data_IF_660027038832
#
_entry.id   IF_660027038832
#
_cell.length_a   1.000
_cell.length_b   1.000
_cell.length_c   1.000
_cell.angle_alpha   90.00
_cell.angle_beta   90.00
_cell.angle_gamma   90.00
#
_symmetry.space_group_name_H-M   'P 1'
#
loop_
_entity.id
_entity.type
_entity.pdbx_description
1 polymer ?
#
# COMPACT_ATOMS: atom_id res chain seq x y z
N UNK A 1 5.27 23.93 -10.14
CA UNK A 1 6.32 22.78 -11.09
C UNK A 1 6.72 22.92 -11.70
N UNK A 2 7.83 23.16 -12.37
CA UNK A 2 8.82 23.05 -13.01
C UNK A 2 8.35 22.09 -14.39
N UNK A 3 8.39 22.40 -15.82
CA UNK A 3 7.72 21.08 -16.54
C UNK A 3 8.83 20.28 -16.36
N UNK A 4 9.97 20.03 -16.12
CA UNK A 4 10.77 18.59 -15.99
C UNK A 4 10.33 17.72 -14.57
N UNK A 5 10.18 18.72 -13.57
CA UNK A 5 9.30 18.19 -12.47
C UNK A 5 7.88 17.52 -12.53
N UNK A 6 7.29 17.94 -13.34
CA UNK A 6 6.26 17.04 -13.55
C UNK A 6 6.53 16.12 -14.57
N UNK A 7 6.95 16.16 -15.77
CA UNK A 7 7.56 15.28 -16.60
C UNK A 7 7.97 13.61 -15.61
N UNK A 8 9.21 13.99 -14.74
CA UNK A 8 9.34 13.47 -13.55
C UNK A 8 8.43 12.57 -12.47
N UNK A 9 7.72 13.17 -12.29
CA UNK A 9 6.41 13.05 -11.65
C UNK A 9 5.47 11.61 -12.68
N UNK A 10 4.99 12.42 -13.40
CA UNK A 10 4.42 11.65 -14.03
C UNK A 10 5.05 10.23 -14.62
N UNK A 11 6.51 10.14 -14.73
CA UNK A 11 6.86 8.85 -15.21
C UNK A 11 7.32 7.94 -13.51
N UNK A 12 7.23 9.01 -12.74
CA UNK A 12 7.40 8.14 -11.49
C UNK A 12 6.05 7.55 -10.97
N UNK A 13 4.88 8.07 -11.44
CA UNK A 13 3.61 7.45 -11.00
C UNK A 13 3.41 5.98 -11.87
N UNK A 14 3.65 6.08 -13.27
CA UNK A 14 3.72 5.30 -14.22
C UNK A 14 4.43 3.80 -13.75
N UNK A 15 5.50 3.97 -13.10
CA UNK A 15 6.09 2.91 -12.56
C UNK A 15 5.61 2.41 -11.82
N UNK A 16 5.10 2.92 -10.59
CA UNK A 16 3.79 2.71 -9.59
C UNK A 16 2.77 1.76 -9.96
N UNK A 17 1.78 2.59 -10.77
CA UNK A 17 0.66 1.87 -11.80
C UNK A 17 1.27 0.50 -12.37
N UNK A 18 2.19 0.59 -12.62
CA UNK A 18 2.88 -1.15 -13.28
C UNK A 18 3.40 -1.39 -11.97
N UNK A 19 3.93 -1.87 -11.29
CA UNK A 19 3.96 -2.35 -10.21
C UNK A 19 2.84 -2.70 -9.21
N UNK A 20 1.57 -1.93 -9.61
CA UNK A 20 0.28 -2.51 -8.89
C UNK A 20 -0.45 -3.07 -9.96
N UNK A 21 -0.36 -2.89 -11.15
CA UNK A 21 -1.09 -3.46 -11.86
C UNK A 21 -0.85 -5.24 -12.12
N UNK A 22 1.00 -5.27 -12.02
CA UNK A 22 1.60 -6.51 -11.75
C UNK A 22 1.32 -7.29 -10.52
N UNK A 23 1.34 -6.56 -9.46
CA UNK A 23 0.73 -7.01 -8.27
C UNK A 23 -0.27 -7.76 -8.02
N UNK A 24 -1.46 -6.66 -8.55
CA UNK A 24 -2.37 -7.05 -8.59
C UNK A 24 -3.10 -8.34 -9.82
N UNK A 25 -2.44 -7.95 -10.98
CA UNK A 25 -2.38 -9.83 -11.91
C UNK A 25 -2.39 -10.79 -11.11
N UNK A 26 -0.76 -10.53 -10.87
CA UNK A 26 -0.16 -12.14 -9.75
C UNK A 26 -0.92 -12.21 -9.26
N UNK A 27 -1.87 -11.68 -7.87
CA UNK A 27 -2.13 -11.91 -6.96
C UNK A 27 -3.93 -13.11 -7.26
N UNK A 28 -4.86 -12.18 -8.52
CA UNK A 28 -5.55 -13.16 -9.04
C UNK A 28 -5.32 -14.29 -9.90
N UNK A 29 -3.82 -13.89 -10.64
CA UNK A 29 -3.47 -15.51 -11.27
C UNK A 29 -2.26 -16.10 -10.41
N UNK A 30 -2.78 -16.89 -9.21
CA UNK A 30 -1.72 -17.42 -8.47
C UNK A 30 -0.94 -18.51 -9.04
N UNK A 31 -1.34 -18.98 -10.10
CA UNK A 31 -0.46 -19.91 -10.70
C UNK A 31 0.34 -19.46 -11.42
N UNK A 32 0.48 -18.38 -11.91
CA UNK A 32 1.22 -17.64 -12.87
C UNK A 32 2.39 -18.55 -13.05
N UNK A 33 3.56 -18.26 -12.02
CA UNK A 33 5.02 -19.37 -11.74
C UNK A 33 4.86 -20.69 -11.76
N UNK A 34 3.55 -21.53 -11.89
CA UNK A 34 3.71 -22.84 -11.69
C UNK A 34 4.05 -22.79 -10.03
N UNK A 35 4.16 -21.91 -9.42
CA UNK A 35 3.45 -22.13 -7.73
C UNK A 35 3.66 -20.91 -6.96
N UNK A 36 1.96 -21.62 -6.65
CA UNK A 36 0.87 -20.85 -5.71
C UNK A 36 2.14 -19.33 -4.63
N UNK A 37 2.90 -20.85 -4.02
CA UNK A 37 3.53 -19.74 -2.79
C UNK A 37 4.46 -18.41 -3.33
N UNK A 38 4.84 -19.19 -4.41
CA UNK A 38 6.24 -17.85 -5.26
C UNK A 38 5.47 -17.13 -5.63
N UNK A 39 4.01 -17.20 -6.48
CA UNK A 39 3.51 -16.16 -7.04
C UNK A 39 2.65 -14.82 -6.28
N UNK A 40 2.28 -15.14 -4.91
CA UNK A 40 1.79 -14.82 -4.03
C UNK A 40 3.28 -14.10 -3.24
N UNK A 41 4.38 -14.49 -3.01
CA UNK A 41 5.41 -13.76 -2.38
C UNK A 41 5.61 -12.61 -3.39
N UNK A 42 5.72 -12.57 -4.65
CA UNK A 42 6.02 -12.00 -5.64
C UNK A 42 5.47 -10.89 -6.04
N UNK A 43 3.55 -10.70 -5.65
CA UNK A 43 2.51 -10.39 -5.68
C UNK A 43 2.82 -9.20 -4.89
N UNK A 44 2.53 -9.95 -3.76
CA UNK A 44 3.21 -9.09 -2.41
C UNK A 44 4.14 -8.10 -2.20
N UNK A 45 5.46 -8.26 -2.61
CA UNK A 45 6.36 -7.68 -2.93
C UNK A 45 6.02 -6.27 -4.33
N UNK A 46 5.17 -6.80 -5.07
CA UNK A 46 5.20 -5.90 -5.99
C UNK A 46 4.22 -4.63 -5.45
N UNK A 47 3.25 -5.31 -4.43
CA UNK A 47 2.06 -4.40 -4.04
C UNK A 47 3.05 -3.25 -3.30
N UNK A 48 3.83 -3.66 -2.14
CA UNK A 48 4.51 -2.96 -1.37
C UNK A 48 5.45 -1.80 -2.30
N UNK A 49 5.87 -2.08 -3.34
CA UNK A 49 6.68 -1.26 -4.26
C UNK A 49 5.48 -0.17 -4.82
N UNK A 50 4.38 -1.02 -4.86
CA UNK A 50 3.21 -0.19 -5.47
C UNK A 50 3.02 1.39 -3.95
N UNK A 51 3.02 0.57 -3.25
CA UNK A 51 2.62 1.33 -2.19
C UNK A 51 3.02 2.54 -1.51
N UNK A 52 4.85 1.68 -1.53
CA UNK A 52 6.22 3.24 -0.95
C UNK A 52 6.17 3.71 -2.25
N UNK A 53 5.92 3.92 -3.72
CA UNK A 53 5.96 4.43 -4.66
C UNK A 53 4.92 5.31 -5.04
N UNK A 54 4.30 5.17 -4.47
CA UNK A 54 2.76 6.18 -4.62
C UNK A 54 2.70 7.30 -3.40
N UNK A 55 3.27 6.89 -1.97
CA UNK A 55 3.32 8.00 -1.25
C UNK A 55 4.85 8.64 -1.02
N UNK A 56 5.77 7.87 -1.88
CA UNK A 56 6.94 8.93 -2.81
C UNK A 56 6.31 10.08 -3.75
N UNK A 57 5.86 9.58 -4.65
CA UNK A 57 5.29 10.63 -5.30
C UNK A 57 4.49 11.31 -4.85
N UNK A 58 3.86 11.20 -4.32
CA UNK A 58 2.81 11.85 -3.46
C UNK A 58 2.97 12.76 -2.79
N UNK A 59 4.20 12.79 -2.27
CA UNK A 59 4.96 13.64 -1.26
C UNK A 59 5.78 14.69 -1.98
N UNK A 60 6.12 14.16 -3.43
CA UNK A 60 6.24 15.25 -4.32
C UNK A 60 5.29 16.41 -4.97
N UNK A 61 4.36 15.95 -5.25
CA UNK A 61 2.90 16.86 -5.48
C UNK A 61 2.42 17.62 -4.32
N UNK A 62 2.63 16.82 -3.59
CA UNK A 62 2.19 17.29 -2.02
C UNK A 62 2.95 18.96 -1.32
N UNK A 63 2.95 19.90 -0.98
CA UNK A 63 3.91 20.53 0.04
C UNK A 63 4.60 19.66 0.83
N UNK A 64 5.75 19.85 1.62
CA UNK A 64 6.66 19.35 2.36
C UNK A 64 6.17 19.02 3.70
N UNK A 65 5.35 20.03 4.09
CA UNK A 65 4.99 19.77 6.05
C UNK A 65 4.04 19.37 5.66
N UNK A 66 3.77 17.81 4.87
CA UNK A 66 2.36 17.32 5.41
C UNK A 66 2.65 15.54 5.94
N UNK A 67 2.40 15.87 7.38
CA UNK A 67 2.46 14.75 8.22
C UNK A 67 1.95 13.61 7.65
N UNK A 68 1.04 13.39 6.46
CA UNK A 68 0.19 12.06 5.99
C UNK A 68 1.79 11.16 5.53
N UNK A 69 2.76 12.06 4.92
CA UNK A 69 3.86 10.83 4.63
C UNK A 69 4.21 9.96 5.45
N UNK A 70 4.44 10.55 6.63
CA UNK A 70 5.03 9.75 7.71
C UNK A 70 4.22 8.83 8.40
N UNK A 71 2.80 9.59 8.03
CA UNK A 71 2.12 8.43 9.26
C UNK A 71 2.06 7.17 8.12
N UNK A 72 1.66 7.41 7.04
CA UNK A 72 1.55 5.74 6.16
C UNK A 72 2.85 5.08 6.00
N UNK A 73 3.97 5.88 5.71
CA UNK A 73 5.59 5.31 6.06
C UNK A 73 5.71 4.35 7.23
N UNK A 74 5.02 4.95 8.31
CA UNK A 74 5.20 4.45 9.79
C UNK A 74 4.25 3.12 9.94
N UNK A 75 2.93 3.20 9.01
CA UNK A 75 1.93 2.46 8.75
C UNK A 75 2.49 1.52 8.11
N UNK A 76 2.88 1.32 7.38
CA UNK A 76 3.72 0.53 6.26
C UNK A 76 4.28 -0.75 6.90
N UNK A 77 5.65 0.37 7.28
CA UNK A 77 6.25 -0.31 8.69
C UNK A 77 5.81 -1.47 9.47
N UNK A 78 5.17 -1.10 10.48
CA UNK A 78 4.45 -1.84 11.53
C UNK A 78 3.51 -2.53 10.82
N UNK A 79 3.27 -2.28 9.78
CA UNK A 79 2.74 -3.75 9.26
C UNK A 79 2.86 -4.72 8.47
N UNK A 80 4.43 -4.60 8.22
CA UNK A 80 5.18 -5.44 7.34
C UNK A 80 5.90 -6.32 8.54
N UNK A 81 6.56 -5.31 9.52
CA UNK A 81 7.07 -5.85 10.83
C UNK A 81 5.85 -6.81 11.26
N UNK A 82 4.77 -6.63 11.72
CA UNK A 82 3.63 -7.39 12.20
C UNK A 82 3.62 -8.87 11.50
N UNK A 83 3.63 -8.68 9.85
CA UNK A 83 3.28 -9.32 8.93
C UNK A 83 4.31 -10.15 9.14
N UNK A 84 5.58 -10.36 9.75
CA UNK A 84 7.18 -11.05 9.20
C UNK A 84 7.04 -11.61 10.81
N UNK A 85 6.81 -10.92 12.29
CA UNK A 85 6.67 -11.75 13.22
C UNK A 85 5.64 -12.98 12.93
N UNK A 86 4.20 -12.45 12.81
CA UNK A 86 3.57 -13.66 12.68
C UNK A 86 3.56 -14.74 12.07
N UNK A 87 4.79 -14.75 10.74
CA UNK A 87 5.04 -16.21 10.17
C UNK A 87 5.72 -16.66 10.70
N UNK A 88 7.78 -15.71 11.60
CA UNK A 88 8.63 -16.70 11.87
C UNK A 88 8.08 -16.56 13.28
N UNK A 89 7.47 -16.46 13.74
CA UNK A 89 7.08 -16.53 15.66
C UNK A 89 5.87 -16.95 15.59
N UNK A 90 5.67 -18.53 15.88
CA UNK A 90 4.62 -19.11 16.46
C UNK A 90 3.99 -18.96 18.19
N UNK A 91 4.60 -17.74 18.71
CA UNK A 91 4.52 -18.11 20.36
C UNK A 91 2.97 -17.21 20.01
N UNK A 92 2.23 -17.63 21.10
CA UNK A 92 0.93 -16.99 21.13
C UNK A 92 1.12 -15.63 21.55
N UNK A 93 1.90 -15.08 22.93
CA UNK A 93 2.13 -14.00 23.19
C UNK A 93 2.99 -13.14 21.93
N UNK A 94 3.96 -13.41 21.27
CA UNK A 94 4.38 -12.52 20.38
C UNK A 94 3.23 -11.98 19.93
N UNK A 95 2.08 -12.72 19.12
CA UNK A 95 0.99 -12.64 18.16
C UNK A 95 0.35 -11.22 19.31
N UNK A 96 -0.28 -11.56 20.55
CA UNK A 96 -0.79 -10.16 20.75
C UNK A 96 0.33 -9.09 20.80
N UNK A 97 1.52 -8.87 21.24
CA UNK A 97 1.94 -7.51 20.60
C UNK A 97 1.97 -7.30 19.22
N UNK A 98 1.85 -8.44 18.55
CA UNK A 98 2.19 -8.33 17.15
C UNK A 98 0.83 -7.69 16.74
N UNK A 99 -0.24 -7.86 17.52
CA UNK A 99 -1.85 -7.25 17.74
C UNK A 99 -1.84 -5.73 17.66
N UNK A 100 -1.12 -5.68 18.38
CA UNK A 100 -0.88 -4.44 18.93
C UNK A 100 -0.36 -3.53 18.05
N UNK A 101 0.78 -3.59 17.07
CA UNK A 101 1.78 -3.62 15.92
C UNK A 101 1.06 -2.95 14.86
N UNK A 102 0.05 -4.14 14.72
CA UNK A 102 -1.01 -4.39 13.36
C UNK A 102 -2.22 -3.09 13.53
N UNK A 103 -2.46 -3.22 14.92
CA UNK A 103 -3.37 -1.80 15.34
C UNK A 103 -2.88 -0.54 14.67
N UNK A 104 -1.94 -0.33 15.68
CA UNK A 104 -0.89 0.88 15.62
C UNK A 104 -0.36 1.28 13.68
N UNK A 105 -0.28 0.05 13.17
CA UNK A 105 0.32 0.44 11.74
C UNK A 105 -0.88 0.29 10.99
N UNK A 106 -2.26 -0.12 10.95
CA UNK A 106 -3.69 0.22 10.75
C UNK A 106 -3.59 1.99 10.55
N UNK A 107 -3.89 2.09 12.16
CA UNK A 107 -3.62 3.22 12.67
C UNK A 107 -3.28 4.72 11.84
N UNK A 108 -2.15 4.77 11.70
CA UNK A 108 -1.06 5.02 10.76
C UNK A 108 -1.56 5.62 9.73
N UNK A 109 -1.77 4.50 9.23
CA UNK A 109 -1.96 4.28 7.43
C UNK A 109 -2.90 4.32 7.08
N UNK A 110 -4.20 4.40 7.75
CA UNK A 110 -5.43 4.87 8.07
C UNK A 110 -5.73 7.07 8.25
N UNK A 111 -4.99 7.08 9.07
CA UNK A 111 -4.48 9.00 9.68
C UNK A 111 -4.03 9.40 8.56
N UNK A 112 -2.81 8.49 8.16
CA UNK A 112 -1.99 8.78 6.68
C UNK A 112 -3.17 9.54 5.28
N UNK A 113 -3.99 8.18 5.22
CA UNK A 113 -4.69 8.55 4.01
C UNK A 113 -5.80 9.60 4.76
N UNK A 114 -6.50 9.65 5.46
CA UNK A 114 -7.61 10.77 5.65
C UNK A 114 -6.96 12.10 5.83
N UNK A 115 -5.26 12.27 6.07
CA UNK A 115 -4.19 13.32 6.32
C UNK A 115 -3.97 13.30 5.10
N UNK A 116 -4.29 12.89 3.72
CA UNK A 116 -3.89 13.19 2.47
C UNK A 116 -5.43 13.77 1.82
N UNK A 117 -6.42 12.97 2.11
CA UNK A 117 -7.69 13.40 1.74
C UNK A 117 -8.24 14.68 1.95
N UNK A 118 -7.88 15.18 3.16
CA UNK A 118 -8.52 16.25 3.53
C UNK A 118 -7.41 17.49 3.55
N UNK A 119 -6.04 17.33 2.62
CA UNK A 119 -5.44 18.07 2.13
C UNK A 119 -5.48 18.24 0.70
N UNK A 120 -5.45 17.35 0.03
CA UNK A 120 -6.30 17.20 -1.38
C UNK A 120 -7.44 18.18 -1.58
N UNK A 121 -8.36 18.44 -0.52
CA UNK A 121 -9.77 18.47 -0.76
C UNK A 121 -9.35 20.06 -0.50
N UNK A 122 -8.91 20.21 1.10
CA UNK A 122 -8.74 22.09 1.03
C UNK A 122 -7.93 22.74 0.49
N UNK A 123 -6.57 22.35 -0.42
CA UNK A 123 -6.04 23.55 -1.04
C UNK A 123 -6.48 23.80 -2.20
N UNK A 124 -7.05 22.68 -3.18
CA UNK A 124 -7.55 23.18 -4.61
C UNK A 124 -9.41 23.10 -4.18
N UNK A 125 -9.53 24.26 -4.05
CA UNK A 125 -10.77 24.64 -4.54
C UNK A 125 -11.25 24.32 -5.92
N UNK A 126 -11.57 23.13 -6.53
CA UNK A 126 -11.45 22.63 -7.82
C UNK A 126 -10.92 21.26 -7.39
N UNK A 127 -11.68 19.97 -7.97
CA UNK A 127 -11.87 19.03 -7.08
C UNK A 127 -11.06 18.14 -8.72
N UNK A 128 -9.34 18.08 -8.53
CA UNK A 128 -8.45 17.54 -9.33
C UNK A 128 -8.72 16.00 -9.27
N UNK A 129 -9.84 15.58 -10.24
CA UNK A 129 -10.05 14.01 -10.45
C UNK A 129 -9.05 12.85 -9.98
N UNK A 130 -7.61 13.38 -10.67
CA UNK A 130 -6.23 12.89 -10.38
C UNK A 130 -6.32 12.89 -9.08
N UNK A 131 -6.79 13.44 -7.72
CA UNK A 131 -6.46 13.69 -6.58
C UNK A 131 -6.89 12.14 -5.95
N UNK A 132 -8.35 12.12 -6.17
CA UNK A 132 -9.33 10.95 -5.80
C UNK A 132 -8.80 10.09 -6.37
N UNK A 133 -8.64 9.55 -8.02
CA UNK A 133 -7.95 8.72 -8.46
C UNK A 133 -6.68 7.90 -7.84
N UNK A 134 -5.77 8.99 -7.04
CA UNK A 134 -4.68 8.61 -6.76
C UNK A 134 -4.96 7.95 -5.17
N UNK A 135 -6.05 8.53 -4.45
CA UNK A 135 -6.48 7.93 -2.87
C UNK A 135 -7.08 6.55 -3.33
N UNK A 136 -7.66 6.61 -4.20
CA UNK A 136 -8.45 5.12 -4.44
C UNK A 136 -7.38 3.85 -5.25
N UNK A 137 -6.63 4.33 -5.83
CA UNK A 137 -5.56 3.59 -5.67
C UNK A 137 -4.50 3.19 -4.66
N UNK A 138 -4.22 3.85 -3.77
CA UNK A 138 -3.82 3.60 -2.62
C UNK A 138 -4.80 2.67 -1.63
N UNK A 139 -5.85 2.65 -1.89
CA UNK A 139 -6.64 1.92 -1.35
C UNK A 139 -7.06 0.91 -1.83
N UNK A 140 -6.69 0.75 -3.31
CA UNK A 140 -7.19 -0.55 -3.62
C UNK A 140 -5.79 -1.21 -3.62
N UNK A 141 -5.00 -0.71 -3.64
CA UNK A 141 -3.46 -1.55 -3.50
C UNK A 141 -3.15 -1.77 -1.74
N UNK A 142 -3.34 -1.19 -0.64
CA UNK A 142 -3.56 -1.89 0.44
C UNK A 142 -4.78 -2.77 1.14
N UNK A 143 -5.53 -2.79 0.07
CA UNK A 143 -6.50 -4.10 0.47
C UNK A 143 -6.00 -4.84 -0.10
N UNK A 144 -5.46 -4.80 -1.54
CA UNK A 144 -4.76 -6.16 -2.28
C UNK A 144 -3.85 -6.54 -1.67
N UNK A 145 -3.03 -5.86 -0.96
CA UNK A 145 -1.68 -5.91 -0.22
C UNK A 145 -1.60 -6.60 0.92
N UNK A 146 -2.75 -6.55 1.84
CA UNK A 146 -3.48 -7.12 2.69
C UNK A 146 -3.94 -8.44 2.40
N UNK A 147 -4.98 -8.65 1.41
CA UNK A 147 -5.77 -9.83 1.24
C UNK A 147 -4.38 -10.91 0.72
N UNK A 148 -3.69 -10.44 -0.42
CA UNK A 148 -2.44 -11.20 -0.92
C UNK A 148 -1.56 -11.61 0.29
N UNK A 149 -1.22 -10.73 1.19
CA UNK A 149 -0.43 -11.22 2.53
C UNK A 149 -1.13 -12.75 3.13
N UNK A 150 -2.76 -12.16 3.36
CA UNK A 150 -2.99 -12.94 4.12
C UNK A 150 -3.25 -14.59 3.74
N UNK A 151 -3.76 -14.32 1.94
CA UNK A 151 -3.49 -15.79 1.20
C UNK A 151 -1.99 -16.51 1.42
N UNK A 152 -1.19 -15.53 1.87
CA UNK A 152 0.37 -16.00 1.15
C UNK A 152 0.75 -16.78 2.79
N UNK A 153 -0.20 -16.60 3.86
CA UNK A 153 -0.15 -17.17 5.23
C UNK A 153 -0.99 -18.22 5.37
N UNK A 154 -1.97 -18.63 4.37
CA UNK A 154 -2.49 -19.80 4.46
C UNK A 154 -4.04 -19.32 5.38
N UNK A 155 -4.18 -18.05 5.20
CA UNK A 155 -5.67 -17.88 5.77
C UNK A 155 -6.57 -17.63 5.15
N UNK A 156 -7.70 -18.41 4.35
CA UNK A 156 -8.59 -18.63 3.65
C UNK A 156 -9.83 -17.29 3.58
N UNK A 157 -9.71 -16.13 2.98
CA UNK A 157 -10.31 -15.40 2.86
C UNK A 157 -11.67 -15.47 2.71
N UNK A 158 -12.83 -15.14 3.09
CA UNK A 158 -14.40 -15.39 2.82
C UNK A 158 -15.06 -14.93 1.58
N UNK A 159 -13.88 -14.16 1.14
CA UNK A 159 -13.44 -13.43 -0.64
C UNK A 159 -12.83 -13.62 -1.34
N UNK A 160 -13.45 -14.66 -2.29
CA UNK A 160 -12.70 -15.36 -3.61
C UNK A 160 -13.19 -14.49 -4.35
N UNK A 161 -12.36 -13.25 -4.81
CA UNK A 161 -12.81 -12.30 -5.62
C UNK A 161 -11.79 -13.83 -7.30
N UNK A 162 -12.67 -14.86 -7.64
CA UNK A 162 -12.30 -15.61 -8.58
C UNK A 162 -11.51 -14.71 -9.94
#
# INVERSE_FOLDING_TARGET
>A
MEPAEKKSTINGLSIVVAFLVVGIMLYFNNSYFGNQIVTIVISVVCLLFALMGFTVEISRILPKDSQFTSNIIVGIILISIWAVQYHFAPFWWLNIIGLAALLLGLAGFFTGLADMVSYISIKRKGSSVMGYFIVFGELVAAVSAIAAFLKSIGVDLPFDFG
#
